data_IF_109349526882
#
_entry.id   IF_109349526882
#
_cell.length_a   1.000
_cell.length_b   1.000
_cell.length_c   1.000
_cell.angle_alpha   90.00
_cell.angle_beta   90.00
_cell.angle_gamma   90.00
#
_symmetry.space_group_name_H-M   'P 1'
#
loop_
_entity.id
_entity.type
_entity.pdbx_description
1 polymer ?
#
# COMPACT_ATOMS: atom_id res chain seq x y z
N UNK A 1 -24.69 -15.61 -1.42
CA UNK A 1 -24.18 -14.51 -2.11
C UNK A 1 -22.67 -14.74 -1.83
N UNK A 2 -21.52 -15.55 -2.38
CA UNK A 2 -20.32 -15.51 -2.23
C UNK A 2 -19.98 -14.23 -2.55
N UNK A 3 -19.34 -13.52 -1.23
CA UNK A 3 -18.45 -12.11 -1.54
C UNK A 3 -17.22 -12.80 -2.39
N UNK A 4 -16.59 -12.12 -3.32
CA UNK A 4 -15.47 -12.91 -3.47
C UNK A 4 -14.21 -12.47 -2.77
N UNK A 5 -13.76 -13.74 -2.38
CA UNK A 5 -12.33 -14.04 -1.86
C UNK A 5 -11.41 -12.91 -2.43
N UNK A 6 -10.26 -12.52 -1.97
CA UNK A 6 -9.21 -12.07 -2.15
C UNK A 6 -8.45 -13.13 -2.68
N UNK A 7 -7.82 -13.23 -3.70
CA UNK A 7 -7.55 -14.31 -4.42
C UNK A 7 -6.01 -14.69 -4.67
N UNK A 8 -5.09 -13.60 -3.54
CA UNK A 8 -3.67 -14.53 -3.84
C UNK A 8 -2.68 -13.15 -2.49
N UNK A 9 -2.00 -13.47 -1.73
CA UNK A 9 -1.06 -12.51 -1.10
C UNK A 9 -0.21 -13.37 -0.88
N UNK A 10 1.33 -12.70 -0.80
CA UNK A 10 2.89 -13.20 -0.96
C UNK A 10 3.41 -12.21 0.19
N UNK A 11 4.16 -13.21 0.62
CA UNK A 11 5.01 -12.26 1.62
C UNK A 11 6.56 -11.56 0.27
N UNK A 12 7.27 -10.15 0.53
CA UNK A 12 8.24 -9.48 -0.36
C UNK A 12 9.33 -9.10 1.05
N UNK A 13 10.38 -9.34 0.76
CA UNK A 13 11.96 -8.99 1.21
C UNK A 13 12.27 -8.23 0.51
N UNK A 14 12.13 -6.46 0.90
CA UNK A 14 13.00 -5.43 0.13
C UNK A 14 14.28 -5.12 1.17
N UNK A 15 15.29 -4.85 0.54
CA UNK A 15 16.37 -4.61 1.31
C UNK A 15 16.35 -2.87 1.93
N UNK A 16 16.14 -2.42 2.86
CA UNK A 16 16.31 -1.02 4.13
C UNK A 16 17.51 -0.91 4.56
N UNK A 17 17.76 0.37 5.08
CA UNK A 17 18.98 1.11 5.20
C UNK A 17 19.05 0.16 6.84
N UNK A 18 18.44 -0.57 7.41
CA UNK A 18 18.79 -1.17 8.78
C UNK A 18 18.61 -2.43 8.71
N UNK A 19 18.44 -3.49 7.84
CA UNK A 19 18.23 -4.24 7.44
C UNK A 19 17.23 -4.83 6.49
N UNK A 20 16.39 -6.09 6.14
CA UNK A 20 15.65 -6.20 5.38
C UNK A 20 13.86 -6.10 6.14
N UNK A 21 13.65 -5.45 5.04
CA UNK A 21 12.12 -5.26 5.50
C UNK A 21 11.28 -6.07 4.79
N UNK A 22 10.17 -6.92 5.86
CA UNK A 22 8.91 -7.91 5.05
C UNK A 22 7.87 -7.13 4.44
N UNK A 23 7.26 -6.62 3.70
CA UNK A 23 6.16 -6.68 3.38
C UNK A 23 5.70 -7.66 2.90
N UNK A 24 4.44 -6.84 2.47
CA UNK A 24 3.43 -8.44 2.27
C UNK A 24 2.49 -7.67 1.02
N UNK A 25 2.57 -8.38 0.12
CA UNK A 25 1.60 -7.90 -1.27
C UNK A 25 0.11 -8.85 -1.16
N UNK A 26 -1.12 -7.73 -1.72
CA UNK A 26 -2.43 -8.67 -1.54
C UNK A 26 -2.69 -8.44 -2.97
N UNK A 27 -3.56 -9.10 -3.76
CA UNK A 27 -4.04 -9.16 -5.12
C UNK A 27 -5.25 -9.38 -5.26
N UNK A 28 -6.23 -8.20 -5.96
CA UNK A 28 -7.92 -8.52 -6.35
C UNK A 28 -8.11 -9.65 -6.93
N UNK A 29 -9.09 -9.84 -6.69
CA UNK A 29 -9.73 -11.36 -8.00
C UNK A 29 -9.65 -10.08 -8.74
N UNK A 30 -9.30 -10.77 -10.21
CA UNK A 30 -9.38 -9.97 -11.48
C UNK A 30 -11.06 -9.84 -11.84
N UNK A 31 -11.74 -8.45 -11.71
CA UNK A 31 -12.85 -8.08 -12.54
C UNK A 31 -12.41 -7.25 -13.86
N UNK A 32 -12.56 -7.55 -14.51
CA UNK A 32 -12.36 -7.03 -16.11
C UNK A 32 -10.83 -6.93 -16.56
N UNK A 33 -10.79 -5.90 -18.10
CA UNK A 33 -8.91 -6.35 -18.53
C UNK A 33 -8.58 -4.96 -17.93
N UNK A 34 -8.98 -4.28 -17.36
CA UNK A 34 -8.52 -2.68 -16.44
C UNK A 34 -7.04 -3.25 -15.81
N UNK A 35 -5.69 -2.64 -15.83
CA UNK A 35 -4.55 -3.56 -14.69
C UNK A 35 -5.61 -2.84 -13.31
N UNK A 36 -5.38 -2.92 -11.95
CA UNK A 36 -5.36 -2.31 -10.83
C UNK A 36 -4.53 -1.69 -10.63
N UNK A 37 -4.58 -0.39 -9.92
CA UNK A 37 -3.44 0.80 -9.39
C UNK A 37 -3.22 0.17 -8.22
N UNK A 38 -1.79 0.27 -8.25
CA UNK A 38 -1.15 -0.12 -6.82
C UNK A 38 -1.49 0.91 -5.55
N UNK A 39 -1.94 0.49 -4.91
CA UNK A 39 -1.72 1.13 -3.38
C UNK A 39 -0.42 0.57 -2.27
N UNK A 40 0.45 1.87 -1.71
CA UNK A 40 1.23 1.54 -0.57
C UNK A 40 0.66 1.88 0.62
N UNK A 41 0.46 0.37 1.46
CA UNK A 41 -0.21 0.74 2.74
C UNK A 41 0.66 0.46 3.88
N UNK A 42 0.46 1.73 4.95
CA UNK A 42 0.66 1.44 6.01
C UNK A 42 -0.12 1.19 7.54
N UNK A 43 -0.09 -0.03 8.16
CA UNK A 43 -0.98 -0.82 8.77
C UNK A 43 -0.49 0.10 10.07
N UNK A 44 -1.42 0.94 11.17
CA UNK A 44 -1.07 1.14 12.33
C UNK A 44 -1.04 0.68 13.15
N UNK A 45 -0.03 0.93 13.89
CA UNK A 45 0.48 0.35 15.14
C UNK A 45 -0.68 -0.54 16.31
N UNK A 46 -1.78 -0.06 16.17
CA UNK A 46 -2.97 -0.10 16.69
C UNK A 46 -4.11 -1.38 16.16
N UNK A 47 -3.58 -1.77 14.68
CA UNK A 47 -4.20 -2.54 14.25
C UNK A 47 -4.06 -4.24 15.28
N UNK A 48 -5.10 -4.64 15.09
CA UNK A 48 -5.65 -5.76 15.86
C UNK A 48 -5.37 -6.71 14.61
N UNK A 49 -5.35 -6.70 13.62
CA UNK A 49 -5.34 -7.76 12.35
C UNK A 49 -5.15 -7.02 10.87
N UNK A 50 -3.82 -6.83 10.98
CA UNK A 50 -3.39 -5.39 9.97
C UNK A 50 -3.70 -6.58 8.57
N UNK A 51 -3.43 -8.15 8.10
CA UNK A 51 -3.42 -8.84 7.19
C UNK A 51 -5.03 -8.84 6.76
N UNK A 52 -5.94 -9.00 7.42
CA UNK A 52 -7.31 -9.15 7.51
C UNK A 52 -8.18 -7.56 6.87
N UNK A 53 -7.60 -6.35 7.55
CA UNK A 53 -7.51 -5.11 7.63
C UNK A 53 -7.40 -4.52 5.54
N UNK A 54 -5.97 -5.35 4.95
CA UNK A 54 -5.11 -5.18 3.72
C UNK A 54 -6.12 -6.06 3.47
N UNK A 55 -6.46 -6.81 3.94
CA UNK A 55 -7.31 -8.13 2.70
C UNK A 55 -8.84 -7.21 2.45
N UNK A 56 -9.68 -6.73 2.93
CA UNK A 56 -10.87 -6.07 3.46
C UNK A 56 -11.01 -4.73 1.80
N UNK A 57 -9.19 -4.17 1.95
CA UNK A 57 -9.33 -2.84 1.67
C UNK A 57 -9.07 -3.66 -0.27
N UNK A 58 -7.97 -4.51 -0.18
CA UNK A 58 -7.72 -4.71 -1.52
C UNK A 58 -8.96 -5.84 -2.35
N UNK A 59 -9.64 -6.27 -1.50
CA UNK A 59 -11.17 -6.81 -2.13
C UNK A 59 -12.08 -5.82 -2.82
N UNK A 60 -12.32 -4.85 -1.33
CA UNK A 60 -13.23 -3.60 -2.10
C UNK A 60 -12.92 -2.99 -2.74
N UNK A 61 -11.61 -2.17 -3.20
CA UNK A 61 -11.17 -1.44 -3.85
C UNK A 61 -10.78 -2.04 -5.28
N UNK A 62 -10.21 -3.25 -4.96
CA UNK A 62 -9.77 -3.79 -6.56
C UNK A 62 -8.14 -3.28 -7.33
N UNK A 63 -7.60 -3.04 -5.91
CA UNK A 63 -6.55 -2.67 -5.50
C UNK A 63 -5.53 -3.74 -5.44
N UNK A 64 -4.13 -3.29 -6.38
CA UNK A 64 -2.85 -4.20 -5.89
C UNK A 64 -2.35 -3.33 -4.01
N UNK A 65 -2.22 -4.45 -3.50
CA UNK A 65 -1.67 -3.44 -2.38
C UNK A 65 -0.26 -4.29 -2.22
N UNK A 66 0.58 -3.07 -1.66
CA UNK A 66 1.79 -3.48 -0.87
C UNK A 66 2.04 -2.94 0.04
N UNK A 67 1.80 -3.66 1.38
CA UNK A 67 1.28 -3.08 2.77
C UNK A 67 3.08 -3.49 3.33
N UNK A 68 3.49 -2.13 4.49
CA UNK A 68 4.57 -2.33 4.96
C UNK A 68 4.30 -2.76 6.32
N UNK A 69 5.31 -3.18 7.39
CA UNK A 69 5.33 -3.73 8.47
C UNK A 69 4.83 -2.53 9.21
N UNK A 70 3.95 -2.90 10.44
CA UNK A 70 3.85 -2.07 11.99
C UNK A 70 5.04 -2.02 12.41
N UNK A 71 5.97 -0.59 12.49
CA UNK A 71 7.16 -0.56 13.00
C UNK A 71 6.33 0.19 14.27
N UNK A 72 7.32 0.38 15.24
CA UNK A 72 7.13 0.81 16.27
C UNK A 72 8.21 2.60 16.77
N UNK A 73 9.17 2.07 16.32
CA UNK A 73 10.09 3.60 16.19
C UNK A 73 9.82 4.05 14.94
N UNK A 74 9.68 5.21 15.07
CA UNK A 74 9.15 6.20 14.16
C UNK A 74 10.26 6.43 12.73
N UNK A 75 11.75 6.76 13.05
CA UNK A 75 12.62 6.92 12.33
C UNK A 75 13.00 5.61 11.37
N UNK A 76 13.06 4.53 12.02
CA UNK A 76 13.14 3.21 11.23
C UNK A 76 11.54 3.03 10.57
N UNK A 77 10.75 2.95 10.87
CA UNK A 77 9.44 3.44 10.25
C UNK A 77 9.43 4.25 8.70
N UNK A 78 9.51 5.34 8.71
CA UNK A 78 9.72 6.26 7.92
C UNK A 78 10.77 5.84 6.30
N UNK A 79 11.67 5.35 7.23
CA UNK A 79 13.23 4.62 6.39
C UNK A 79 12.81 3.52 5.77
N UNK A 80 12.19 2.56 6.28
CA UNK A 80 11.40 1.15 5.76
C UNK A 80 10.08 2.23 4.41
N UNK A 81 9.23 2.89 5.36
CA UNK A 81 8.11 3.47 4.23
C UNK A 81 8.99 3.88 3.07
N UNK A 82 10.10 4.90 3.04
CA UNK A 82 10.47 5.49 1.76
C UNK A 82 11.13 4.86 1.14
N UNK A 83 11.68 3.42 1.60
CA UNK A 83 12.30 2.61 0.98
C UNK A 83 11.29 1.79 -0.33
N UNK A 84 9.84 1.58 0.61
CA UNK A 84 8.80 0.70 0.17
C UNK A 84 8.07 1.20 -1.20
N UNK A 85 8.11 2.63 -0.78
CA UNK A 85 7.51 3.62 -1.74
C UNK A 85 8.40 3.83 -2.78
N UNK A 86 9.88 3.94 -3.02
CA UNK A 86 10.87 3.93 -3.96
C UNK A 86 10.44 2.14 -4.69
N UNK A 87 10.68 1.28 -4.30
CA UNK A 87 10.34 -0.07 -4.44
C UNK A 87 9.12 -0.48 -5.37
N UNK A 88 8.36 0.46 -5.15
CA UNK A 88 6.97 0.03 -5.25
C UNK A 88 7.09 1.01 -6.66
N UNK A 89 7.39 1.83 -6.96
CA UNK A 89 7.49 3.06 -8.08
C UNK A 89 8.19 1.86 -9.46
N UNK A 90 9.30 1.41 -8.76
CA UNK A 90 9.90 0.80 -9.65
C UNK A 90 9.61 -0.54 -9.85
N UNK A 91 9.13 -1.69 -9.32
CA UNK A 91 8.21 -2.68 -9.26
C UNK A 91 6.71 -2.96 -9.20
N UNK A 92 5.73 -1.99 -9.91
CA UNK A 92 4.35 -1.73 -10.13
C UNK A 92 3.59 -2.79 -11.39
N UNK A 93 4.34 -2.76 -12.12
CA UNK A 93 4.09 -3.80 -13.95
C UNK A 93 4.32 -4.79 -13.16
N UNK A 94 5.31 -5.16 -12.37
CA UNK A 94 5.92 -6.32 -11.76
C UNK A 94 4.87 -6.82 -11.15
N UNK A 95 4.28 -6.33 -10.02
CA UNK A 95 3.35 -6.90 -9.47
C UNK A 95 1.57 -6.88 -9.80
N UNK A 96 1.47 -7.01 -11.08
CA UNK A 96 0.46 -6.63 -11.98
C UNK A 96 -0.43 -5.50 -11.62
N UNK A 97 0.26 -4.83 -11.30
CA UNK A 97 -0.36 -3.32 -11.30
C UNK A 97 -0.09 -1.64 -12.10
N UNK A 98 -0.40 -0.87 -12.71
CA UNK A 98 -0.72 0.22 -13.37
C UNK A 98 0.74 1.07 -12.65
N UNK A 99 1.82 0.94 -13.51
CA UNK A 99 2.89 2.21 -12.96
C UNK A 99 2.45 3.26 -12.99
N UNK A 100 1.42 4.07 -14.04
CA UNK A 100 0.97 5.65 -13.13
C UNK A 100 -0.10 6.00 -12.58
N UNK A 101 -0.36 4.63 -11.34
CA UNK A 101 -1.47 4.99 -10.59
C UNK A 101 -0.95 4.35 -9.56
N UNK A 102 0.25 5.05 -8.76
CA UNK A 102 0.90 4.92 -7.42
C UNK A 102 -0.22 5.62 -6.54
N UNK A 103 -0.69 4.57 -5.51
CA UNK A 103 -1.64 5.45 -4.22
C UNK A 103 -0.89 4.92 -2.95
N UNK A 104 -0.95 6.05 -2.28
CA UNK A 104 -0.17 6.26 -0.83
C UNK A 104 -1.13 6.12 0.57
N UNK A 105 -1.13 5.51 1.47
CA UNK A 105 -2.31 5.37 2.58
C UNK A 105 -1.86 5.19 3.75
N UNK A 106 -2.65 4.50 5.05
CA UNK A 106 -2.19 4.23 5.95
C UNK A 106 -3.38 3.95 7.20
N UNK A 107 -3.25 4.37 8.30
CA UNK A 107 -4.22 4.08 9.68
C UNK A 107 -3.21 4.77 11.01
N UNK A 108 -4.06 5.42 11.43
CA UNK A 108 -3.69 6.27 12.37
C UNK A 108 -1.97 6.62 12.52
N UNK A 109 -1.19 6.17 13.29
CA UNK A 109 0.84 6.66 12.91
C UNK A 109 0.71 6.48 11.11
N UNK A 110 0.22 4.91 10.96
CA UNK A 110 0.73 4.75 9.20
C UNK A 110 0.57 5.83 8.41
N UNK A 111 -0.83 6.49 8.53
CA UNK A 111 -1.19 7.10 7.40
C UNK A 111 -0.21 8.95 8.33
N UNK A 112 0.12 9.23 8.98
CA UNK A 112 1.34 10.40 9.30
C UNK A 112 2.47 9.75 8.73
N UNK A 113 3.12 8.43 8.61
CA UNK A 113 4.47 8.34 7.83
C UNK A 113 3.81 8.51 6.13
N UNK A 114 2.36 7.67 6.10
CA UNK A 114 2.02 8.22 4.51
C UNK A 114 1.97 9.88 3.97
N UNK A 115 1.79 10.81 4.54
CA UNK A 115 1.53 11.94 4.48
C UNK A 115 3.20 12.40 4.58
N UNK A 116 4.17 12.12 5.56
CA UNK A 116 5.53 12.16 5.43
C UNK A 116 6.50 11.98 4.24
N UNK A 117 6.33 10.72 3.71
CA UNK A 117 6.63 10.10 2.59
C UNK A 117 6.26 10.79 1.17
N UNK A 118 5.08 10.99 0.98
CA UNK A 118 4.40 11.84 0.30
C UNK A 118 5.07 13.14 0.09
N UNK A 119 5.83 14.22 1.13
CA UNK A 119 6.22 14.80 1.15
C UNK A 119 7.81 14.94 0.40
N UNK A 120 8.41 13.88 0.88
CA UNK A 120 9.83 13.77 0.70
C UNK A 120 9.95 13.33 -0.59
N UNK A 121 8.74 12.33 -1.49
CA UNK A 121 8.53 12.21 -2.80
C UNK A 121 8.63 13.34 -3.34
N UNK A 122 7.53 14.35 -3.35
CA UNK A 122 7.55 15.28 -3.70
C UNK A 122 8.89 16.36 -3.67
N UNK A 123 9.44 16.69 -2.33
CA UNK A 123 10.81 17.34 -2.66
C UNK A 123 11.97 16.16 -3.31
N UNK A 124 12.01 15.06 -3.72
CA UNK A 124 12.59 14.37 -4.46
C UNK A 124 12.67 13.83 -5.80
N UNK A 125 11.17 14.45 -6.65
CA UNK A 125 10.89 14.63 -8.06
C UNK A 125 10.65 12.97 -8.45
N UNK A 126 10.64 12.47 -7.07
CA UNK A 126 9.77 10.87 -7.46
C UNK A 126 8.11 11.13 -8.54
N UNK A 127 7.95 10.22 -8.79
CA UNK A 127 6.77 9.74 -9.75
C UNK A 127 5.61 10.28 -8.87
N UNK A 128 3.88 10.58 -9.52
CA UNK A 128 3.16 11.28 -8.90
C UNK A 128 2.44 10.05 -7.96
N UNK A 129 2.36 10.69 -6.68
CA UNK A 129 2.05 9.56 -5.26
C UNK A 129 0.32 10.25 -5.02
N UNK A 130 -0.60 9.43 -4.84
CA UNK A 130 -1.66 10.24 -4.66
C UNK A 130 -1.97 9.77 -3.14
N UNK A 131 -2.48 10.53 -2.32
CA UNK A 131 -2.37 10.04 -0.92
C UNK A 131 -3.47 10.13 -0.76
N UNK A 132 -4.19 9.23 -0.16
CA UNK A 132 -5.92 8.86 0.46
C UNK A 132 -5.84 9.51 2.16
N UNK A 133 -6.41 10.09 2.24
CA UNK A 133 -6.64 9.89 3.78
C UNK A 133 -7.82 10.10 4.21
N UNK A 134 -8.62 9.55 3.60
CA UNK A 134 -10.33 8.78 3.72
C UNK A 134 -10.26 7.82 2.84
N UNK A 135 -9.67 6.87 2.62
CA UNK A 135 -9.06 5.62 2.50
C UNK A 135 -11.10 4.62 2.01
N UNK A 136 -11.83 4.71 3.29
CA UNK A 136 -12.89 4.23 3.28
C UNK A 136 -13.57 4.64 2.52
N UNK A 137 -14.04 6.13 2.68
CA UNK A 137 -15.04 6.87 2.17
C UNK A 137 -14.25 7.16 0.31
N UNK A 138 -12.90 7.36 0.08
CA UNK A 138 -12.74 6.72 -1.38
C UNK A 138 -12.91 5.70 -2.31
N UNK A 139 -12.70 4.06 -1.41
CA UNK A 139 -13.30 3.22 -1.66
C UNK A 139 -14.93 2.94 -2.06
N UNK A 140 -15.44 3.51 -1.08
CA UNK A 140 -16.93 3.24 -1.26
C UNK A 140 -17.63 4.09 -2.72
N UNK A 141 -16.64 5.67 -2.78
CA UNK A 141 -16.95 6.21 -4.33
C UNK A 141 -16.56 5.61 -5.26
N UNK A 142 -15.36 4.87 -5.39
CA UNK A 142 -15.30 4.15 -6.51
C UNK A 142 -16.26 2.99 -6.44
N UNK A 143 -16.71 2.61 -6.34
CA UNK A 143 -18.02 1.11 -6.47
C UNK A 143 -19.37 1.25 -6.60
N UNK A 144 -19.23 2.73 -6.63
CA UNK A 144 -20.70 3.16 -7.43
C UNK A 144 -20.66 4.07 -8.74
#
# INVERSE_FOLDING_TARGET
MTSPRVTRSAAVQLRGASGPIWARIYWPARSGARTPPLLVFFPGSGSNDPDQECREICRRGGLVILAGPTATEHDQALADARAIVGWAADHAAELEADPARLLISGRGDGLALAVEVSQIAVQEGWPELLLLTDLITTLERTNR
#
